data_IF_022744661531
#
_entry.id   IF_022744661531
#
_cell.length_a   1.000
_cell.length_b   1.000
_cell.length_c   1.000
_cell.angle_alpha   90.00
_cell.angle_beta   90.00
_cell.angle_gamma   90.00
#
_symmetry.space_group_name_H-M   'P 1'
#
loop_
_entity.id
_entity.type
_entity.pdbx_description
1 polymer ?
#
# COMPACT_ATOMS: atom_id res chain seq x y z
N UNK A 1 21.58 -7.02 -10.54
CA UNK A 1 20.88 -5.62 -10.55
C UNK A 1 19.44 -6.61 -10.42
N UNK A 2 18.85 -7.26 -10.73
CA UNK A 2 17.09 -7.29 -10.36
C UNK A 2 16.32 -7.05 -8.87
N UNK A 3 17.80 -7.70 -7.76
CA UNK A 3 17.01 -7.53 -6.43
C UNK A 3 17.10 -6.08 -5.65
N UNK A 4 17.55 -5.11 -6.65
CA UNK A 4 17.55 -3.58 -6.43
C UNK A 4 16.10 -3.16 -6.36
N UNK A 5 15.66 -3.70 -7.35
CA UNK A 5 14.24 -2.88 -7.77
C UNK A 5 13.16 -3.64 -6.95
N UNK A 6 13.28 -4.55 -6.77
CA UNK A 6 11.80 -5.10 -5.79
C UNK A 6 12.08 -4.77 -4.32
N UNK A 7 13.06 -4.25 -3.98
CA UNK A 7 13.56 -3.56 -2.51
C UNK A 7 12.84 -2.02 -2.79
N UNK A 8 12.75 -1.32 -3.42
CA UNK A 8 12.17 0.11 -3.50
C UNK A 8 10.50 -0.19 -3.25
N UNK A 9 9.92 -0.93 -4.22
CA UNK A 9 8.21 -1.44 -3.57
C UNK A 9 8.48 -2.17 -2.66
N UNK A 10 9.10 -2.40 -1.45
CA UNK A 10 9.19 -3.05 -0.81
C UNK A 10 8.91 -2.20 0.42
N UNK A 11 8.22 -2.50 1.14
CA UNK A 11 8.06 -1.60 2.45
C UNK A 11 9.12 -1.29 3.65
N UNK A 12 9.95 -2.58 3.57
CA UNK A 12 10.95 -2.89 4.31
C UNK A 12 12.35 -2.97 3.57
N UNK A 13 13.31 -1.64 4.01
CA UNK A 13 14.53 -1.66 2.95
C UNK A 13 15.50 -3.20 3.46
N UNK A 14 15.35 -3.34 4.79
CA UNK A 14 16.44 -4.54 5.00
C UNK A 14 15.30 -5.75 5.63
N UNK A 15 15.86 -6.59 5.90
CA UNK A 15 14.84 -7.60 6.70
C UNK A 15 14.91 -8.38 7.80
N UNK A 16 15.15 -7.63 9.23
CA UNK A 16 15.02 -8.20 10.42
C UNK A 16 14.45 -9.17 10.73
N UNK A 17 14.33 -9.97 12.24
CA UNK A 17 13.10 -11.23 12.84
C UNK A 17 11.82 -10.34 12.96
N UNK A 18 12.48 -8.62 13.31
CA UNK A 18 11.08 -7.94 13.93
C UNK A 18 10.17 -7.38 12.51
N UNK A 19 10.64 -7.37 11.81
CA UNK A 19 9.96 -7.24 10.00
C UNK A 19 9.40 -7.86 9.81
N UNK A 20 10.32 -9.30 9.80
CA UNK A 20 9.82 -10.37 9.07
C UNK A 20 8.65 -11.38 10.27
N UNK A 21 8.62 -10.91 11.23
CA UNK A 21 7.24 -11.40 12.24
C UNK A 21 6.44 -10.53 11.78
N UNK A 22 6.94 -8.95 11.68
CA UNK A 22 5.14 -7.80 11.32
C UNK A 22 4.87 -8.29 9.97
N UNK A 23 5.61 -8.51 9.14
CA UNK A 23 5.38 -8.91 7.61
C UNK A 23 4.28 -9.86 7.34
N UNK A 24 4.79 -11.24 8.35
CA UNK A 24 4.03 -12.41 8.09
C UNK A 24 2.64 -12.27 8.92
N UNK A 25 2.81 -11.47 9.98
CA UNK A 25 1.66 -11.24 10.86
C UNK A 25 0.50 -10.17 9.98
N UNK A 26 0.82 -9.20 9.08
CA UNK A 26 0.39 -8.75 8.00
C UNK A 26 -0.08 -10.04 6.55
N UNK A 27 0.79 -10.63 6.30
CA UNK A 27 0.56 -11.30 5.05
C UNK A 27 -0.52 -12.44 5.65
N UNK A 28 -0.70 -13.01 6.91
CA UNK A 28 -1.58 -14.09 7.07
C UNK A 28 -2.71 -13.20 7.11
N UNK A 29 -3.23 -12.02 7.24
CA UNK A 29 -4.27 -11.33 7.40
C UNK A 29 -5.40 -10.95 5.92
N UNK A 30 -4.49 -11.76 4.64
CA UNK A 30 -4.60 -11.15 3.75
C UNK A 30 -4.43 -10.08 3.12
N UNK A 31 -4.31 -10.43 1.76
CA UNK A 31 -3.65 -8.49 0.44
C UNK A 31 -5.43 -7.63 1.12
N UNK A 32 -6.96 -8.30 1.19
CA UNK A 32 -7.80 -7.40 0.59
C UNK A 32 -7.46 -6.56 2.26
N UNK A 33 -7.58 -7.44 2.90
CA UNK A 33 -6.84 -6.05 4.32
C UNK A 33 -5.83 -5.17 4.23
N UNK A 34 -4.85 -6.01 3.17
CA UNK A 34 -3.52 -4.76 3.27
C UNK A 34 -3.64 -3.66 2.25
N UNK A 35 -4.89 -4.19 1.38
CA UNK A 35 -5.27 -3.11 0.48
C UNK A 35 -6.25 -1.74 1.23
N UNK A 36 -6.79 -2.73 2.04
CA UNK A 36 -8.40 -1.96 2.60
C UNK A 36 -7.50 -0.48 3.88
N UNK A 37 -6.60 -1.43 4.74
CA UNK A 37 -5.97 -0.82 5.60
C UNK A 37 -4.98 -0.19 4.76
N UNK A 38 -3.87 -0.13 4.30
CA UNK A 38 -2.74 0.81 4.63
C UNK A 38 -2.75 1.14 3.26
N UNK A 39 -3.51 0.52 2.39
CA UNK A 39 -3.91 1.39 0.97
C UNK A 39 -4.90 2.68 0.90
N UNK A 40 -6.22 2.23 1.42
CA UNK A 40 -7.58 2.99 0.94
C UNK A 40 -7.70 3.32 2.03
N UNK A 41 -7.69 3.34 3.36
CA UNK A 41 -7.79 3.96 4.59
C UNK A 41 -6.75 4.47 4.97
N UNK A 42 -5.39 4.70 5.31
CA UNK A 42 -4.10 5.51 5.27
C UNK A 42 -4.14 6.83 4.00
N UNK A 43 -4.67 6.10 2.88
CA UNK A 43 -4.49 7.29 1.90
C UNK A 43 -5.93 8.25 1.34
N UNK A 44 -7.21 7.21 1.58
CA UNK A 44 -8.19 7.42 0.71
C UNK A 44 -9.31 8.26 1.64
N UNK A 45 -8.90 8.07 3.08
CA UNK A 45 -9.60 9.07 4.02
C UNK A 45 -9.25 9.92 4.17
N UNK A 46 -7.96 10.36 4.70
CA UNK A 46 -7.48 11.87 4.26
C UNK A 46 -7.90 13.00 3.11
N UNK A 47 -7.33 11.87 2.13
CA UNK A 47 -7.22 13.08 0.35
C UNK A 47 -9.41 12.76 0.28
N UNK A 48 -9.99 11.83 0.90
CA UNK A 48 -11.39 12.31 1.08
C UNK A 48 -12.06 13.68 1.56
N UNK A 49 -11.35 13.82 2.82
CA UNK A 49 -11.69 14.88 3.63
C UNK A 49 -11.09 15.72 2.79
N UNK A 50 -10.33 16.23 2.79
CA UNK A 50 -9.14 17.31 1.93
C UNK A 50 -10.00 17.57 1.02
N UNK A 51 -10.48 16.84 0.13
CA UNK A 51 -11.18 17.04 -1.40
C UNK A 51 -12.83 17.60 -0.43
N UNK A 52 -13.31 17.10 -0.01
CA UNK A 52 -14.45 17.55 0.70
C UNK A 52 -14.58 18.64 0.78
N UNK A 53 -13.47 19.38 2.05
CA UNK A 53 -13.41 20.67 2.39
C UNK A 53 -13.40 21.31 1.41
N UNK A 54 -12.10 21.52 0.29
CA UNK A 54 -12.02 22.12 -1.01
C UNK A 54 -13.50 22.13 -1.95
N UNK A 55 -13.99 21.28 -1.98
CA UNK A 55 -14.88 21.67 -2.45
C UNK A 55 -16.15 22.39 -2.17
N UNK A 56 -16.56 22.06 -0.78
CA UNK A 56 -17.63 22.34 0.40
C UNK A 56 -17.03 23.96 0.18
N UNK A 57 -16.06 25.01 -0.11
CA UNK A 57 -15.67 25.87 -0.23
C UNK A 57 -16.37 26.77 -1.67
N UNK A 58 -16.26 25.83 -2.70
CA UNK A 58 -16.23 26.08 -4.20
C UNK A 58 -17.61 25.96 -4.61
N UNK A 59 -18.35 25.26 -3.81
CA UNK A 59 -20.05 24.92 -4.49
C UNK A 59 -19.69 23.38 -4.89
N UNK A 60 -20.86 22.61 -4.19
CA UNK A 60 -20.65 20.92 -4.24
C UNK A 60 -20.94 20.96 -5.31
N UNK A 61 -19.74 20.73 -6.58
CA UNK A 61 -20.04 20.34 -8.01
C UNK A 61 -20.22 17.94 -7.49
N UNK A 62 -21.01 17.48 -7.20
CA UNK A 62 -20.89 16.04 -6.73
C UNK A 62 -20.96 15.31 -7.67
N UNK A 63 -20.55 15.34 -9.21
CA UNK A 63 -19.93 14.77 -9.98
C UNK A 63 -18.50 14.88 -10.14
N UNK A 64 -18.07 15.83 -9.69
CA UNK A 64 -15.96 16.45 -9.30
C UNK A 64 -15.95 15.66 -8.18
N UNK A 65 -16.59 15.68 -7.31
CA UNK A 65 -16.23 14.78 -5.99
C UNK A 65 -16.54 13.21 -6.10
N UNK A 66 -17.44 12.56 -6.58
CA UNK A 66 -17.21 11.55 -6.96
C UNK A 66 -16.09 10.85 -7.78
N UNK A 67 -16.08 11.99 -8.63
CA UNK A 67 -14.90 11.32 -9.55
C UNK A 67 -13.13 11.24 -9.19
N UNK A 68 -13.07 12.65 -8.06
CA UNK A 68 -11.92 12.22 -7.51
C UNK A 68 -11.84 11.12 -6.23
N UNK A 69 -12.81 11.51 -5.57
CA UNK A 69 -13.04 9.80 -4.76
C UNK A 69 -12.54 8.69 -5.41
N UNK A 70 -13.13 8.23 -6.48
CA UNK A 70 -13.03 7.27 -6.82
C UNK A 70 -11.89 7.16 -7.83
N UNK A 71 -10.91 8.23 -8.28
CA UNK A 71 -9.68 8.30 -8.52
C UNK A 71 -8.82 7.89 -7.40
N UNK A 72 -8.94 7.94 -6.34
CA UNK A 72 -7.93 8.14 -5.49
C UNK A 72 -8.35 6.67 -4.77
N UNK A 73 -9.05 5.96 -4.64
CA UNK A 73 -9.70 4.61 -4.39
C UNK A 73 -8.86 3.90 -5.56
N UNK A 74 -8.94 3.90 -6.95
CA UNK A 74 -8.28 3.22 -7.33
C UNK A 74 -6.78 3.40 -7.18
N UNK A 75 -6.32 4.57 -7.16
CA UNK A 75 -4.98 4.61 -6.88
C UNK A 75 -4.27 3.93 -5.58
N UNK A 76 -4.88 4.29 -4.79
CA UNK A 76 -4.72 3.48 -3.02
C UNK A 76 -4.92 1.50 -3.40
N UNK A 77 -5.72 1.75 -4.29
CA UNK A 77 -5.96 -0.09 -4.56
C UNK A 77 -4.79 -0.32 -5.42
N UNK A 78 -4.21 0.50 -6.38
CA UNK A 78 -2.91 0.44 -7.32
C UNK A 78 -1.63 -0.09 -6.69
N UNK A 79 -1.48 1.54 -5.10
CA UNK A 79 -0.79 1.43 -5.07
C UNK A 79 -0.60 0.09 -3.99
N UNK A 80 -1.71 -0.24 -2.85
CA UNK A 80 -1.56 -1.01 -2.45
C UNK A 80 -0.57 -2.39 -2.93
N UNK A 81 -2.02 -2.66 -4.04
CA UNK A 81 -0.79 -4.45 -4.78
C UNK A 81 0.39 -3.86 -5.08
N UNK A 82 0.80 -3.02 -5.80
CA UNK A 82 2.77 -2.68 -6.04
C UNK A 82 2.90 -2.87 -4.65
N UNK A 83 2.90 -2.06 -3.67
CA UNK A 83 3.32 -2.42 -2.50
C UNK A 83 3.59 -4.05 -2.34
N UNK A 84 2.48 -4.68 -2.17
CA UNK A 84 2.14 -5.90 -1.34
C UNK A 84 2.96 -7.12 -2.47
N UNK A 85 3.06 -7.00 -3.66
CA UNK A 85 3.81 -7.77 -4.74
C UNK A 85 5.05 -7.35 -4.51
N UNK A 86 5.69 -6.28 -4.00
CA UNK A 86 7.11 -6.05 -3.92
C UNK A 86 7.83 -6.57 -2.79
N UNK A 87 6.75 -5.77 -1.82
CA UNK A 87 7.62 -6.66 -0.28
C UNK A 87 7.14 -8.11 0.05
N UNK A 88 6.21 -8.87 -1.19
CA UNK A 88 6.22 -10.38 -0.88
C UNK A 88 7.33 -11.04 -2.07
N UNK A 89 7.56 -10.22 -3.24
CA UNK A 89 9.09 -10.96 -3.72
C UNK A 89 10.32 -10.30 -2.92
N UNK A 90 10.24 -9.11 -2.04
CA UNK A 90 11.79 -9.23 -1.29
C UNK A 90 11.73 -9.89 0.06
N UNK A 91 10.31 -10.32 0.15
CA UNK A 91 10.78 -11.40 1.71
C UNK A 91 10.77 -12.67 1.03
N UNK A 92 10.45 -13.22 0.18
CA UNK A 92 10.36 -14.35 -0.29
C UNK A 92 12.30 -14.52 -0.85
N UNK A 93 12.98 -13.28 -1.30
CA UNK A 93 14.34 -13.38 -1.74
C UNK A 93 14.80 -13.43 -0.32
N UNK A 94 14.83 -12.84 0.89
CA UNK A 94 15.20 -12.81 2.00
C UNK A 94 15.57 -14.05 2.52
N UNK A 95 14.26 -15.25 2.48
CA UNK A 95 14.22 -15.95 3.14
C UNK A 95 14.70 -16.76 2.27
N UNK A 96 14.92 -17.09 1.08
CA UNK A 96 15.91 -18.07 0.19
C UNK A 96 17.27 -17.67 0.33
N UNK A 97 17.93 -16.72 0.75
CA UNK A 97 19.14 -16.37 1.25
C UNK A 97 19.70 -17.13 2.35
N UNK A 98 18.38 -16.71 3.53
CA UNK A 98 18.54 -17.16 4.87
C UNK A 98 18.79 -18.77 4.72
N UNK A 99 18.37 -19.27 4.14
CA UNK A 99 18.48 -21.20 3.84
C UNK A 99 19.55 -21.83 3.33
N UNK A 100 20.55 -20.79 2.32
CA UNK A 100 21.58 -21.22 1.66
C UNK A 100 23.07 -21.33 2.75
N UNK A 101 22.76 -20.00 3.78
CA UNK A 101 23.78 -20.49 4.70
C UNK A 101 23.58 -21.21 6.26
#
# INVERSE_FOLDING_TARGET
MKNKLTNLFSLYSRWDEDQIQRWEKKYSRGIARFLLLDGVVIWGIPSGMIFMWLTLSNGLDTMKFIATVLVWFIAGICYGLVVWQGTSRSYALNVKNRKQR
#
